data_IF_429246464838
#
_entry.id   IF_429246464838
#
_cell.length_a   1.000
_cell.length_b   1.000
_cell.length_c   1.000
_cell.angle_alpha   90.00
_cell.angle_beta   90.00
_cell.angle_gamma   90.00
#
_symmetry.space_group_name_H-M   'P 1'
#
loop_
_entity.id
_entity.type
_entity.pdbx_description
1 polymer ?
#
# COMPACT_ATOMS: atom_id res chain seq x y z
N UNK A 1 25.59 16.96 14.48
CA UNK A 1 24.17 17.61 14.41
C UNK A 1 23.42 16.27 15.64
N UNK A 2 21.99 16.89 15.98
CA UNK A 2 21.51 16.18 16.39
C UNK A 2 20.93 14.57 15.71
N UNK A 3 20.83 13.24 16.01
CA UNK A 3 20.30 12.70 15.16
C UNK A 3 19.23 12.00 15.44
N UNK A 4 18.31 13.22 14.55
CA UNK A 4 16.49 12.89 15.08
C UNK A 4 15.79 12.06 14.39
N UNK A 5 16.01 11.05 15.51
CA UNK A 5 15.23 9.41 15.18
C UNK A 5 13.73 9.51 14.83
N UNK A 6 13.63 9.41 13.15
CA UNK A 6 12.28 9.72 13.03
C UNK A 6 11.26 8.36 13.89
N UNK A 7 10.10 8.33 14.12
CA UNK A 7 9.40 7.23 14.86
C UNK A 7 7.87 6.89 13.67
N UNK A 8 7.72 6.01 13.63
CA UNK A 8 6.71 5.67 12.87
C UNK A 8 5.23 5.48 13.19
N UNK A 9 4.48 6.09 13.02
CA UNK A 9 2.89 6.21 13.70
C UNK A 9 2.87 4.72 13.77
N UNK A 10 1.96 4.46 15.19
CA UNK A 10 1.68 2.96 15.68
C UNK A 10 0.85 2.31 14.27
N UNK A 11 0.30 2.78 14.34
CA UNK A 11 -0.75 2.45 12.99
C UNK A 11 -0.27 2.08 11.39
N UNK A 12 0.64 2.80 11.22
CA UNK A 12 1.95 2.36 10.24
C UNK A 12 2.91 1.62 10.56
N UNK A 13 3.04 1.06 11.45
CA UNK A 13 4.46 0.47 11.85
C UNK A 13 4.28 -1.14 11.84
N UNK A 14 4.92 -1.70 11.50
CA UNK A 14 4.90 -3.25 11.74
C UNK A 14 5.51 -3.48 12.74
N UNK A 15 4.98 -4.12 13.90
CA UNK A 15 6.01 -4.85 15.06
C UNK A 15 6.09 -5.99 14.66
N UNK A 16 7.97 -6.57 14.23
CA UNK A 16 8.56 -7.80 14.09
C UNK A 16 8.58 -8.24 15.65
N UNK A 17 8.44 -7.22 16.83
CA UNK A 17 8.92 -8.04 17.90
C UNK A 17 8.38 -9.39 18.19
N UNK A 18 8.70 -10.60 18.40
CA UNK A 18 8.12 -11.74 18.64
C UNK A 18 7.34 -12.66 18.57
N UNK A 19 7.23 -13.89 17.69
CA UNK A 19 5.79 -14.66 17.64
C UNK A 19 4.55 -14.31 17.02
N UNK A 20 4.12 -13.42 17.20
CA UNK A 20 2.74 -12.93 17.27
C UNK A 20 2.98 -11.70 16.51
N UNK A 21 2.85 -11.29 15.39
CA UNK A 21 2.85 -9.57 14.52
C UNK A 21 1.64 -9.40 14.85
N UNK A 22 1.24 -8.88 16.10
CA UNK A 22 0.49 -7.54 15.99
C UNK A 22 0.34 -6.73 15.40
N UNK A 23 -0.04 -6.51 14.34
CA UNK A 23 0.42 -5.48 13.60
C UNK A 23 -1.50 -4.55 13.23
N UNK A 24 -1.20 -3.08 13.90
CA UNK A 24 -2.10 -2.43 14.38
C UNK A 24 -3.35 -2.15 13.35
N UNK A 25 -2.41 -2.22 12.35
CA UNK A 25 -3.46 -2.32 10.89
C UNK A 25 -3.46 -3.12 10.36
N UNK A 26 -4.64 -4.16 9.69
CA UNK A 26 -4.56 -4.99 8.66
C UNK A 26 -5.64 -4.52 7.52
N UNK A 27 -5.20 -3.99 6.02
CA UNK A 27 -6.11 -3.22 5.28
C UNK A 27 -5.93 -3.85 3.93
N UNK A 28 -7.21 -4.63 3.26
CA UNK A 28 -6.91 -5.11 2.31
C UNK A 28 -6.67 -3.55 1.02
N UNK A 29 -5.84 -3.56 0.75
CA UNK A 29 -5.76 -2.27 -0.25
C UNK A 29 -6.55 -2.68 -1.82
N UNK A 30 -6.72 -3.29 -1.81
CA UNK A 30 -8.22 -3.62 -3.04
C UNK A 30 -8.90 -2.31 -2.81
N UNK A 31 -9.53 -1.98 -1.53
CA UNK A 31 -10.31 -1.05 -1.15
C UNK A 31 -9.74 0.18 -0.79
N UNK A 32 -10.04 1.30 -0.84
CA UNK A 32 -10.00 2.48 -0.57
C UNK A 32 -10.27 2.80 0.62
N UNK A 33 -8.95 3.48 1.23
CA UNK A 33 -9.41 3.49 3.08
C UNK A 33 -9.33 4.80 3.18
N UNK A 34 -11.07 4.45 2.92
CA UNK A 34 -12.48 4.94 3.76
C UNK A 34 -13.07 4.97 5.26
N UNK A 35 -13.40 5.37 5.85
CA UNK A 35 -14.23 5.02 7.27
C UNK A 35 -14.62 3.80 7.46
N UNK A 36 -14.10 2.51 8.07
CA UNK A 36 -14.33 1.38 7.71
C UNK A 36 -14.17 0.74 7.12
N UNK A 37 -12.91 0.79 6.15
CA UNK A 37 -12.13 0.20 5.07
C UNK A 37 -12.08 -2.08 6.18
N UNK A 38 -12.56 -2.55 5.43
CA UNK A 38 -12.50 -3.84 5.76
C UNK A 38 -10.95 -3.63 6.19
N UNK A 39 -11.06 -3.92 7.56
CA UNK A 39 -9.90 -4.44 8.65
C UNK A 39 -10.31 -5.65 8.73
N UNK A 40 -9.29 -6.28 9.64
CA UNK A 40 -9.47 -8.17 9.74
C UNK A 40 -10.10 -7.74 11.49
N UNK A 41 -9.34 -6.70 12.12
CA UNK A 41 -9.48 -6.57 13.33
C UNK A 41 -10.66 -5.30 13.94
N UNK A 42 -10.48 -4.09 12.98
CA UNK A 42 -11.06 -2.98 13.65
C UNK A 42 -11.29 -1.73 12.67
N UNK A 43 -12.19 -0.84 12.86
CA UNK A 43 -12.22 0.14 11.84
C UNK A 43 -11.15 1.25 12.09
N UNK A 44 -10.28 1.85 11.39
CA UNK A 44 -10.05 3.12 11.44
C UNK A 44 -10.73 4.08 11.65
N UNK A 45 -10.76 4.52 13.81
CA UNK A 45 -10.92 5.94 13.64
C UNK A 45 -10.56 7.24 12.86
N UNK A 46 -11.78 8.35 12.57
CA UNK A 46 -11.36 9.30 11.47
C UNK A 46 -9.99 10.46 12.39
N UNK A 47 -9.85 10.61 13.98
CA UNK A 47 -8.86 10.75 14.87
C UNK A 47 -7.69 10.29 14.45
N UNK A 48 -7.49 9.01 14.43
CA UNK A 48 -6.47 8.13 13.92
C UNK A 48 -5.92 8.74 12.40
N UNK A 49 -6.61 8.41 11.31
CA UNK A 49 -6.49 9.28 10.00
C UNK A 49 -5.59 10.33 10.35
N UNK A 50 -6.16 11.23 11.14
CA UNK A 50 -5.59 12.78 11.31
C UNK A 50 -4.39 13.14 11.95
N UNK A 51 -3.92 11.98 12.41
CA UNK A 51 -3.01 11.60 13.09
C UNK A 51 -1.43 11.61 12.52
N UNK A 52 -0.14 12.87 12.71
CA UNK A 52 0.99 12.46 12.04
C UNK A 52 1.69 10.92 12.11
N UNK A 53 2.05 10.63 10.40
CA UNK A 53 2.43 9.33 9.94
C UNK A 53 3.64 9.44 10.97
N UNK A 54 4.67 10.29 11.12
CA UNK A 54 5.57 9.98 11.67
C UNK A 54 6.14 11.23 12.91
N UNK A 55 6.96 11.17 14.05
CA UNK A 55 7.42 11.88 15.02
C UNK A 55 8.64 11.85 14.56
N UNK A 56 9.49 12.97 14.60
CA UNK A 56 8.63 14.58 15.01
C UNK A 56 7.63 14.63 12.91
N UNK A 57 6.99 15.20 12.87
CA UNK A 57 6.74 15.57 11.55
C UNK A 57 7.06 15.79 10.80
N UNK A 58 7.02 15.09 9.36
CA UNK A 58 7.76 15.54 8.39
C UNK A 58 6.79 15.85 6.96
N UNK A 59 7.50 17.12 6.18
CA UNK A 59 6.29 17.13 4.75
C UNK A 59 6.71 16.21 3.92
N UNK A 60 7.58 15.33 3.63
CA UNK A 60 7.39 14.31 2.68
C UNK A 60 8.02 13.09 3.09
N UNK A 61 7.34 11.90 2.85
CA UNK A 61 8.08 10.38 3.25
C UNK A 61 8.29 10.25 1.61
N UNK A 62 9.03 9.38 1.69
CA UNK A 62 10.08 7.91 0.36
C UNK A 62 9.09 6.91 1.05
N UNK A 63 8.15 6.05 0.41
CA UNK A 63 7.47 4.96 0.68
C UNK A 63 8.53 3.70 -0.54
N UNK A 64 8.86 2.71 -0.23
CA UNK A 64 9.02 2.02 -1.07
C UNK A 64 8.88 0.17 -0.87
N UNK A 65 9.06 -0.69 -1.20
CA UNK A 65 8.36 -1.57 -1.27
C UNK A 65 9.04 -2.66 -2.11
N UNK A 66 9.57 -4.10 -1.45
CA UNK A 66 10.75 -5.05 -2.35
C UNK A 66 9.49 -6.34 -2.89
N UNK A 67 7.88 -6.15 -1.99
CA UNK A 67 6.97 -6.83 -2.73
C UNK A 67 6.63 -6.61 -4.35
N UNK A 68 7.02 -5.53 -4.88
CA UNK A 68 6.61 -4.60 -5.90
C UNK A 68 8.44 -4.39 -6.77
N UNK A 69 7.79 -3.76 -8.20
CA UNK A 69 8.76 -3.12 -8.81
C UNK A 69 9.66 -2.12 -7.96
N UNK A 70 10.84 -2.29 -7.45
CA UNK A 70 11.51 -0.77 -7.20
C UNK A 70 11.34 0.59 -7.65
N UNK A 71 10.25 0.53 -9.05
CA UNK A 71 10.41 1.55 -9.85
C UNK A 71 8.89 2.20 -9.45
N UNK A 72 8.16 1.66 -7.98
CA UNK A 72 7.04 2.02 -7.56
C UNK A 72 7.06 2.52 -6.49
N UNK A 73 8.12 3.94 -6.48
CA UNK A 73 7.98 5.07 -5.21
C UNK A 73 7.11 5.67 -5.45
N UNK A 74 6.12 5.77 -4.04
CA UNK A 74 5.47 6.49 -3.28
C UNK A 74 5.82 7.37 -2.57
N UNK A 75 5.71 8.67 -3.57
CA UNK A 75 6.45 9.83 -2.94
C UNK A 75 4.79 10.88 -1.86
N UNK A 76 4.95 10.97 -0.82
CA UNK A 76 3.80 11.68 -0.28
C UNK A 76 3.87 12.86 0.35
N UNK A 77 2.99 13.86 0.18
CA UNK A 77 3.50 15.25 0.49
C UNK A 77 2.60 15.87 0.88
N UNK A 78 3.19 16.88 2.20
CA UNK A 78 1.67 17.91 2.87
C UNK A 78 2.53 18.81 3.23
N UNK A 79 2.33 19.71 3.41
CA UNK A 79 2.76 21.11 3.06
C UNK A 79 2.61 21.16 5.13
N UNK A 80 1.63 20.72 5.74
CA UNK A 80 1.21 20.91 7.09
C UNK A 80 1.92 19.73 7.82
N UNK A 81 2.90 18.75 7.31
CA UNK A 81 2.74 17.62 8.16
C UNK A 81 2.43 16.26 7.44
N UNK A 82 3.25 15.27 6.98
CA UNK A 82 2.31 14.13 6.37
C UNK A 82 1.59 13.42 7.29
N UNK A 83 0.45 12.81 7.26
CA UNK A 83 -0.93 12.19 8.10
C UNK A 83 -0.93 10.62 7.52
N UNK A 84 -1.25 9.55 8.30
CA UNK A 84 -1.59 9.29 8.27
C UNK A 84 -2.77 8.66 7.14
N UNK A 85 -3.20 9.32 7.46
CA UNK A 85 -4.57 9.30 6.04
C UNK A 85 -3.79 9.39 4.79
N UNK A 86 -3.03 10.57 4.37
CA UNK A 86 -2.13 10.44 3.20
C UNK A 86 -0.86 9.55 3.20
N UNK A 87 -0.51 8.77 3.72
CA UNK A 87 0.06 7.59 3.59
C UNK A 87 -0.63 6.29 2.98
N UNK A 88 -1.85 6.13 3.61
CA UNK A 88 -2.79 5.35 2.70
C UNK A 88 -3.31 5.30 1.76
N UNK A 89 -3.82 7.23 1.37
CA UNK A 89 -4.72 7.11 0.14
C UNK A 89 -3.70 7.53 -1.00
N UNK A 90 -2.18 7.42 -0.62
CA UNK A 90 -1.21 7.53 -1.51
C UNK A 90 -0.57 6.02 -1.70
N UNK A 91 -0.23 4.89 -1.19
CA UNK A 91 -0.72 3.65 -1.07
C UNK A 91 -1.35 3.21 -2.30
N UNK A 92 -2.68 3.55 -2.00
CA UNK A 92 -3.77 2.95 -2.52
C UNK A 92 -3.87 3.20 -4.15
N UNK A 93 -3.78 4.67 -4.09
CA UNK A 93 -3.61 5.33 -5.38
C UNK A 93 -2.73 4.76 -6.37
N UNK A 94 -1.38 4.48 -5.73
CA UNK A 94 -0.38 4.13 -5.95
C UNK A 94 -0.43 2.57 -7.19
N UNK A 95 -0.97 1.74 -6.01
CA UNK A 95 -1.25 0.44 -6.80
C UNK A 95 -2.38 0.15 -7.44
N UNK A 96 -3.34 1.68 -7.55
CA UNK A 96 -4.96 0.89 -8.59
C UNK A 96 -4.04 1.64 -9.57
N UNK A 97 -3.13 1.90 -9.97
CA UNK A 97 -2.57 2.61 -11.89
C UNK A 97 -2.46 1.37 -12.28
N UNK A 98 -2.84 1.26 -13.91
CA UNK A 98 -2.47 0.38 -14.59
C UNK A 98 -0.75 0.35 -14.54
N UNK A 99 -0.56 -0.90 -15.11
CA UNK A 99 0.81 -1.33 -15.10
C UNK A 99 1.63 -0.78 -16.60
N UNK A 100 2.80 0.06 -16.50
CA UNK A 100 3.10 0.07 -18.15
C UNK A 100 3.70 -0.79 -18.67
N UNK A 101 3.82 -0.38 -20.06
CA UNK A 101 4.86 -1.77 -20.73
C UNK A 101 5.72 -2.08 -20.12
N UNK A 102 7.13 -1.16 -20.02
CA UNK A 102 8.52 -1.11 -19.01
C UNK A 102 8.55 -2.04 -18.48
N UNK A 103 7.32 -1.63 -17.28
CA UNK A 103 7.33 -2.43 -15.66
C UNK A 103 6.60 -3.80 -16.33
N UNK A 104 5.95 -3.83 -17.03
CA UNK A 104 5.40 -5.55 -17.45
C UNK A 104 6.41 -6.48 -18.40
N UNK A 105 7.77 -5.41 -19.15
CA UNK A 105 8.33 -6.23 -20.06
C UNK A 105 9.25 -6.85 -18.68
N UNK A 106 9.57 -6.29 -17.66
CA UNK A 106 10.77 -6.21 -16.32
C UNK A 106 9.83 -7.75 -15.73
N UNK A 107 9.12 -8.44 -16.12
CA UNK A 107 8.20 -9.24 -15.60
C UNK A 107 8.82 -10.53 -15.93
N UNK A 108 9.13 -11.84 -15.08
CA UNK A 108 9.30 -13.05 -15.79
C UNK A 108 8.48 -13.89 -16.12
N UNK A 109 8.64 -14.73 -17.14
CA UNK A 109 7.34 -15.10 -17.84
C UNK A 109 6.27 -16.33 -16.53
N UNK A 110 6.78 -16.40 -15.20
CA UNK A 110 5.80 -17.16 -14.06
C UNK A 110 5.20 -15.72 -13.38
N UNK A 111 5.72 -14.69 -13.34
CA UNK A 111 5.14 -13.73 -12.88
C UNK A 111 4.07 -13.26 -14.17
N UNK A 112 4.22 -12.96 -15.46
CA UNK A 112 3.28 -12.98 -16.26
C UNK A 112 1.62 -13.95 -15.86
N UNK A 113 2.17 -14.97 -15.74
CA UNK A 113 1.20 -16.10 -15.66
C UNK A 113 0.42 -15.89 -14.35
N UNK A 114 0.88 -15.78 -13.81
CA UNK A 114 0.40 -15.66 -12.16
C UNK A 114 -0.67 -14.51 -12.50
N UNK A 115 -0.13 -13.06 -12.86
CA UNK A 115 -0.76 -12.01 -12.49
C UNK A 115 -2.00 -11.61 -13.73
N UNK A 116 -1.75 -12.38 -14.83
CA UNK A 116 -2.95 -12.54 -15.62
C UNK A 116 -4.57 -13.55 -15.45
N UNK A 117 -3.63 -14.59 -14.96
CA UNK A 117 -4.13 -15.45 -14.16
C UNK A 117 -5.61 -14.47 -12.94
N UNK A 118 -5.17 -13.95 -12.33
CA UNK A 118 -5.72 -13.06 -10.70
C UNK A 118 -6.42 -11.57 -12.00
N UNK A 119 -5.78 -11.10 -13.03
CA UNK A 119 -6.17 -10.49 -13.83
C UNK A 119 -7.64 -10.80 -14.04
N UNK A 120 -8.05 -12.04 -15.00
CA UNK A 120 -8.76 -12.95 -15.35
C UNK A 120 -10.23 -13.14 -14.01
N UNK A 121 -9.22 -13.60 -12.90
CA UNK A 121 -10.48 -14.46 -12.01
C UNK A 121 -11.33 -12.82 -12.12
N UNK A 122 -10.86 -12.10 -11.57
CA UNK A 122 -11.40 -10.66 -11.11
C UNK A 122 -12.20 -10.07 -12.18
N UNK A 123 -11.52 -9.71 -13.31
CA UNK A 123 -12.86 -9.48 -14.49
C UNK A 123 -14.29 -10.87 -14.78
N UNK A 124 -13.61 -11.89 -14.42
CA UNK A 124 -15.12 -13.03 -13.95
C UNK A 124 -15.92 -12.89 -12.93
N UNK A 125 -15.18 -12.34 -11.62
CA UNK A 125 -16.02 -12.20 -10.44
C UNK A 125 -16.85 -11.12 -10.44
N UNK A 126 -16.58 -9.75 -11.74
CA UNK A 126 -16.46 -8.18 -11.49
C UNK A 126 -18.63 -8.49 -11.97
N UNK A 127 -19.28 -7.51 -11.56
CA UNK A 127 -20.67 -7.10 -12.26
C UNK A 127 -20.33 -6.40 -13.66
N UNK A 128 -19.20 -6.02 -14.06
CA UNK A 128 -19.25 -5.85 -15.11
C UNK A 128 -17.71 -6.48 -15.66
N UNK A 129 -17.50 -6.74 -16.49
CA UNK A 129 -16.38 -7.59 -17.21
C UNK A 129 -15.69 -6.32 -18.23
N UNK A 130 -16.77 -5.77 -18.47
CA UNK A 130 -16.10 -5.22 -20.47
C UNK A 130 -15.42 -4.00 -19.36
N UNK A 131 -16.04 -3.21 -18.36
CA UNK A 131 -15.75 -2.05 -18.01
C UNK A 131 -13.83 -2.68 -17.29
N UNK A 132 -14.14 -3.52 -16.46
CA UNK A 132 -12.78 -4.26 -15.82
C UNK A 132 -11.93 -4.64 -16.71
N UNK A 133 -12.04 -5.65 -17.71
CA UNK A 133 -11.28 -5.88 -18.50
C UNK A 133 -10.43 -4.92 -19.24
N UNK A 134 -11.66 -3.84 -19.62
CA UNK A 134 -10.74 -2.37 -20.38
C UNK A 134 -10.28 -1.90 -19.78
N UNK A 135 -10.04 -1.78 -18.47
CA UNK A 135 -8.98 -0.87 -17.44
C UNK A 135 -7.61 -1.58 -17.60
N UNK A 136 -7.82 -2.91 -18.12
CA UNK A 136 -6.25 -3.58 -17.90
C UNK A 136 -5.54 -4.18 -16.84
N UNK A 137 -4.26 -4.60 -16.65
CA UNK A 137 -4.01 -4.98 -15.27
C UNK A 137 -3.26 -3.93 -14.45
N UNK A 138 -3.49 -3.94 -13.29
CA UNK A 138 -3.25 -2.85 -12.50
C UNK A 138 -1.85 -3.46 -11.95
N UNK A 139 -1.58 -2.39 -11.01
CA UNK A 139 0.03 -2.63 -9.68
C UNK A 139 -0.47 -3.68 -8.48
N UNK A 140 -1.62 -3.53 -8.37
CA UNK A 140 -2.38 -3.84 -7.40
C UNK A 140 -2.18 -5.88 -7.45
N UNK A 141 -2.48 -6.34 -8.99
CA UNK A 141 -2.73 -6.97 -9.22
C UNK A 141 -1.43 -8.25 -9.05
N UNK A 142 -0.54 -7.29 -9.74
CA UNK A 142 1.41 -7.63 -9.48
C UNK A 142 1.51 -8.44 -7.88
N UNK A 143 0.70 -7.97 -6.99
CA UNK A 143 1.07 -8.25 -5.58
C UNK A 143 0.33 -9.48 -5.48
N UNK A 144 -0.39 -10.45 -6.36
CA UNK A 144 -1.27 -11.41 -6.02
C UNK A 144 -2.09 -11.62 -5.11
N UNK A 145 -1.43 -12.43 -4.66
CA UNK A 145 -2.49 -12.55 -2.91
C UNK A 145 -1.72 -11.83 -1.90
N UNK A 146 -0.88 -11.02 -2.16
CA UNK A 146 0.17 -10.18 -0.80
C UNK A 146 -0.84 -8.72 -0.57
N UNK A 147 -2.18 -8.96 -1.09
CA UNK A 147 -2.97 -7.41 -0.62
C UNK A 147 -3.02 -6.65 0.31
N UNK A 148 -3.10 -7.55 1.57
CA UNK A 148 -3.28 -6.92 3.02
C UNK A 148 -1.56 -6.47 2.76
N UNK A 149 -2.42 -5.02 3.84
CA UNK A 149 -1.17 -4.11 4.53
C UNK A 149 -0.85 -4.35 5.66
N UNK A 150 0.31 -4.27 6.09
CA UNK A 150 0.54 -5.20 7.57
C UNK A 150 1.81 -3.85 8.11
N UNK A 151 1.63 -2.70 7.54
CA UNK A 151 2.89 -1.49 8.44
C UNK A 151 3.89 -1.50 7.30
N UNK A 152 4.78 -0.80 7.93
CA UNK A 152 5.67 -0.04 7.40
C UNK A 152 7.01 -0.11 8.45
N UNK A 153 8.24 -0.42 7.86
CA UNK A 153 9.21 -0.02 8.78
C UNK A 153 10.31 0.97 8.51
N UNK A 154 10.84 1.51 9.14
CA UNK A 154 11.49 2.83 8.82
C UNK A 154 12.86 2.12 8.27
N UNK A 155 13.30 2.80 7.01
CA UNK A 155 14.98 2.33 6.35
C UNK A 155 15.64 3.36 7.00
N UNK A 156 16.34 2.97 8.04
CA UNK A 156 17.64 3.51 8.97
C UNK A 156 18.73 2.59 7.95
N UNK A 157 19.63 4.09 7.74
CA UNK A 157 20.67 3.50 7.25
C UNK A 157 22.12 3.16 8.04
#
# INVERSE_FOLDING_TARGET
MPDTRVTLNRILSCNQAGGCSEVPLRWDIRYAPHHGAPTFDAAISPSELMQPAVDPPVKSLHIVSSLVLATWTITVTNPSGVMVQDVLVNIHATLQKPIIHDEWDNLSAEQHTSIQRIFYDWCYTSKDYGCTYSSGVRRIDCLLSTTVFSGLVTDVP
#
